data_IF_834066031547
#
_entry.id   IF_834066031547
#
_cell.length_a   1.000
_cell.length_b   1.000
_cell.length_c   1.000
_cell.angle_alpha   90.00
_cell.angle_beta   90.00
_cell.angle_gamma   90.00
#
_symmetry.space_group_name_H-M   'P 1'
#
loop_
_entity.id
_entity.type
_entity.pdbx_description
1 polymer ?
#
# COMPACT_ATOMS: atom_id res chain seq x y z
N UNK A 1 -0.28 -8.33 -7.45
CA UNK A 1 -0.70 -7.18 -7.03
C UNK A 1 -1.47 -7.32 -7.98
N UNK A 2 -2.77 -7.18 -8.04
CA UNK A 2 -4.20 -6.16 -9.17
C UNK A 2 -3.64 -4.88 -9.70
N UNK A 3 -4.42 -4.34 -8.22
CA UNK A 3 -4.66 -3.04 -8.60
C UNK A 3 -4.91 -2.68 -7.01
N UNK A 4 -4.28 -1.31 -6.66
CA UNK A 4 -4.76 -0.17 -5.80
C UNK A 4 -5.28 0.70 -5.53
N UNK A 5 -5.99 1.18 -4.76
CA UNK A 5 -6.87 2.09 -4.57
C UNK A 5 -6.36 3.43 -2.92
N UNK A 6 -6.26 4.44 -3.26
CA UNK A 6 -6.30 5.59 -2.42
C UNK A 6 -7.55 6.07 -1.48
N UNK A 7 -7.87 4.89 -0.09
CA UNK A 7 -8.85 5.10 0.08
C UNK A 7 -9.12 6.39 1.60
N UNK A 8 -8.44 6.97 1.75
CA UNK A 8 -8.03 8.11 2.47
C UNK A 8 -6.82 9.31 2.24
N UNK A 9 -7.22 10.85 2.38
CA UNK A 9 -6.25 11.65 2.22
C UNK A 9 -5.75 11.95 3.70
N UNK A 10 -6.38 11.97 4.81
CA UNK A 10 -5.20 12.67 5.56
C UNK A 10 -5.57 11.81 6.57
N UNK A 11 -4.55 10.66 7.02
CA UNK A 11 -3.65 10.49 6.83
C UNK A 11 -3.62 9.49 5.17
N UNK A 12 -3.04 9.68 3.88
CA UNK A 12 -2.78 8.94 3.08
C UNK A 12 -2.72 7.50 3.71
N UNK A 13 -4.27 6.49 2.70
CA UNK A 13 -4.32 4.98 3.16
C UNK A 13 -4.41 4.33 1.53
N UNK A 14 -3.14 3.54 1.78
CA UNK A 14 -3.71 2.75 0.20
C UNK A 14 -4.11 1.57 0.30
N UNK A 15 -4.81 0.71 0.01
CA UNK A 15 -5.68 -0.40 -0.34
C UNK A 15 -4.72 -1.27 -1.47
N UNK A 16 -4.27 -2.28 -1.43
CA UNK A 16 -3.46 -3.13 -2.11
C UNK A 16 -4.17 -4.70 -2.42
N UNK A 17 -5.03 -4.46 -4.02
CA UNK A 17 -5.73 -5.69 -4.01
C UNK A 17 -4.58 -6.44 -4.34
N UNK A 18 -4.03 -8.11 -3.71
CA UNK A 18 -3.38 -8.94 -4.04
C UNK A 18 -4.37 -10.39 -4.43
N UNK A 19 -3.36 -11.43 -4.57
CA UNK A 19 -3.99 -12.86 -4.44
C UNK A 19 -3.76 -13.87 -3.14
N UNK A 20 -2.75 -13.05 -2.33
CA UNK A 20 -2.79 -13.88 -1.22
C UNK A 20 -2.20 -12.69 0.16
N UNK A 21 -2.57 -12.27 1.06
CA UNK A 21 -2.08 -11.17 1.97
C UNK A 21 -1.00 -11.90 2.69
N UNK A 22 -0.75 -12.91 3.16
CA UNK A 22 -0.29 -13.82 3.80
C UNK A 22 1.35 -13.94 2.64
N UNK A 23 1.60 -13.95 1.68
CA UNK A 23 2.30 -14.44 0.64
C UNK A 23 3.36 -12.85 0.76
N UNK A 24 2.62 -11.76 1.06
CA UNK A 24 3.34 -10.49 1.02
C UNK A 24 4.35 -10.16 2.15
N UNK A 25 5.36 -10.31 2.30
CA UNK A 25 6.66 -10.47 2.88
C UNK A 25 6.71 -8.62 3.66
N UNK A 26 7.51 -8.59 4.67
CA UNK A 26 7.08 -7.19 5.11
C UNK A 26 7.59 -6.11 4.57
N UNK A 27 9.35 -6.93 3.77
CA UNK A 27 10.25 -6.42 2.96
C UNK A 27 9.60 -5.44 1.72
N UNK A 28 8.82 -6.60 1.36
CA UNK A 28 8.41 -6.01 -0.05
C UNK A 28 6.81 -5.02 0.25
N UNK A 29 6.10 -5.27 1.41
CA UNK A 29 5.73 -3.88 1.65
C UNK A 29 6.06 -2.87 2.20
N UNK A 30 7.27 -2.66 2.45
CA UNK A 30 7.77 -1.84 3.13
C UNK A 30 8.60 -0.90 1.25
N UNK A 31 9.48 -1.73 0.69
CA UNK A 31 9.46 -1.47 -0.49
C UNK A 31 8.43 -0.70 -1.45
N UNK A 32 7.25 -0.96 -1.84
CA UNK A 32 5.98 -0.59 -1.94
C UNK A 32 5.84 0.94 -1.40
N UNK A 33 5.94 1.36 -0.35
CA UNK A 33 5.79 2.37 0.42
C UNK A 33 6.77 2.89 0.54
N UNK A 34 7.42 2.50 0.34
CA UNK A 34 9.22 3.68 -0.39
C UNK A 34 8.80 3.64 -1.85
N UNK A 35 8.49 3.40 -2.50
CA UNK A 35 7.99 3.41 -3.96
C UNK A 35 6.82 4.72 -4.25
N UNK A 36 5.93 4.45 -3.59
CA UNK A 36 5.05 5.83 -3.26
C UNK A 36 5.06 6.36 -2.96
N UNK A 37 5.74 6.42 -1.71
CA UNK A 37 6.71 7.92 -1.03
C UNK A 37 7.28 8.82 -2.09
N UNK A 38 8.48 7.78 -3.25
CA UNK A 38 9.15 8.58 -3.82
C UNK A 38 8.63 9.34 -5.27
N UNK A 39 7.38 8.51 -5.10
CA UNK A 39 6.47 8.81 -6.78
C UNK A 39 5.59 10.18 -6.36
N UNK A 40 5.09 10.35 -4.95
CA UNK A 40 4.00 11.02 -4.55
C UNK A 40 4.45 12.39 -3.97
N UNK A 41 5.65 11.99 -3.46
CA UNK A 41 6.14 12.85 -2.44
C UNK A 41 5.96 13.23 -1.40
N UNK A 42 5.24 12.33 -0.26
CA UNK A 42 4.93 12.04 0.62
C UNK A 42 5.68 12.20 1.83
N UNK A 43 6.52 13.24 1.95
CA UNK A 43 7.65 13.41 2.85
C UNK A 43 7.02 14.05 4.00
N UNK A 44 7.43 13.16 5.31
CA UNK A 44 6.97 13.66 6.43
C UNK A 44 5.59 13.61 6.74
N UNK A 45 4.99 12.41 5.67
CA UNK A 45 3.73 12.01 6.81
C UNK A 45 3.62 11.07 6.14
N UNK A 46 3.08 9.64 7.41
CA UNK A 46 3.04 8.32 7.59
C UNK A 46 1.96 7.99 6.57
N UNK A 47 2.52 7.36 6.31
CA UNK A 47 1.27 6.18 4.66
C UNK A 47 1.18 5.06 5.02
N UNK A 48 -0.23 4.81 5.14
CA UNK A 48 -1.11 3.19 5.65
C UNK A 48 -1.00 2.93 4.38
N UNK A 49 -0.90 1.21 4.74
CA UNK A 49 -0.80 0.51 3.54
C UNK A 49 -1.56 -0.85 3.86
N UNK A 50 -3.31 -1.33 3.13
CA UNK A 50 -3.35 -2.37 3.51
C UNK A 50 -3.63 -3.45 2.38
N UNK A 51 -3.01 -4.50 2.73
CA UNK A 51 -3.29 -5.55 1.59
C UNK A 51 -4.60 -6.34 1.70
N UNK A 52 -5.25 -6.20 0.61
CA UNK A 52 -6.71 -7.09 0.91
C UNK A 52 -6.86 -8.55 -0.47
N UNK A 53 -7.24 -9.35 -0.11
CA UNK A 53 -7.41 -10.84 -0.97
C UNK A 53 -8.35 -9.90 -2.36
N UNK A 54 -8.62 -10.19 -3.56
CA UNK A 54 -9.26 -10.03 -4.31
C UNK A 54 -10.27 -10.75 -3.85
N UNK A 55 -11.42 -11.11 -3.29
CA UNK A 55 -12.78 -11.70 -3.35
C UNK A 55 -13.05 -11.96 -1.69
N UNK A 56 -12.29 -10.62 -1.30
CA UNK A 56 -13.11 -10.83 0.17
C UNK A 56 -13.85 -9.39 0.24
#
# INVERSE_FOLDING_TARGET
IYYGTQVSVRPPKFVIFVNTKELVHFSYARYLENQIRNHFGFMGTPIRMEFREKGE
#
